data_IF_832800912807
#
_entry.id   IF_832800912807
#
_cell.length_a   1.000
_cell.length_b   1.000
_cell.length_c   1.000
_cell.angle_alpha   90.00
_cell.angle_beta   90.00
_cell.angle_gamma   90.00
#
_symmetry.space_group_name_H-M   'P 1'
#
loop_
_entity.id
_entity.type
_entity.pdbx_description
1 polymer ?
#
# COMPACT_ATOMS: atom_id res chain seq x y z
N UNK A 1 4.44 -27.75 14.33
CA UNK A 1 5.09 -26.63 14.08
C UNK A 1 4.51 -25.52 15.30
N UNK A 2 4.96 -24.33 15.37
CA UNK A 2 4.38 -22.93 16.29
C UNK A 2 3.94 -22.60 15.34
N UNK A 3 2.68 -22.35 15.56
CA UNK A 3 1.51 -21.49 14.89
C UNK A 3 1.42 -19.71 15.13
N UNK A 4 1.43 -19.40 14.41
CA UNK A 4 1.30 -17.52 14.71
C UNK A 4 0.04 -17.87 16.00
N UNK A 5 0.22 -17.34 17.05
CA UNK A 5 -0.45 -16.47 17.81
C UNK A 5 -1.71 -15.56 17.31
N UNK A 6 -2.61 -15.56 17.36
CA UNK A 6 -3.57 -14.27 16.94
C UNK A 6 -3.27 -13.05 17.58
N UNK A 7 -3.36 -11.92 17.76
CA UNK A 7 -3.16 -10.82 18.29
C UNK A 7 -4.46 -10.07 17.76
N UNK A 8 -5.80 -9.85 18.46
CA UNK A 8 -6.79 -8.81 18.09
C UNK A 8 -5.94 -7.22 18.45
N UNK A 9 -6.48 -6.56 17.82
CA UNK A 9 -6.66 -5.11 17.71
C UNK A 9 -8.05 -4.66 17.97
N UNK A 10 -7.82 -3.47 19.06
CA UNK A 10 -7.02 -3.46 20.22
C UNK A 10 -6.73 -4.31 20.55
N UNK A 11 -5.42 -4.38 21.45
CA UNK A 11 -5.24 -5.07 22.56
C UNK A 11 -6.12 -4.86 23.97
N UNK A 12 -6.54 -6.43 24.36
CA UNK A 12 -7.46 -6.30 25.94
C UNK A 12 -7.49 -5.37 26.77
N UNK A 13 -5.83 -4.95 26.82
CA UNK A 13 -5.44 -3.90 28.09
C UNK A 13 -6.07 -2.60 27.01
N UNK A 14 -5.83 -2.42 26.11
CA UNK A 14 -6.78 -0.93 25.82
C UNK A 14 -8.30 -1.39 24.89
N UNK A 15 -8.67 -2.01 26.04
CA UNK A 15 -10.35 -2.25 25.68
C UNK A 15 -11.05 -1.32 26.30
N UNK A 16 -12.09 -0.51 25.74
CA UNK A 16 -12.81 1.07 25.88
C UNK A 16 -11.96 2.21 25.48
N UNK A 17 -10.72 1.84 25.03
CA UNK A 17 -10.35 3.11 24.49
C UNK A 17 -10.75 3.52 23.08
N UNK A 18 -10.93 4.97 22.23
CA UNK A 18 -10.98 5.16 21.40
C UNK A 18 -10.38 4.57 20.51
N UNK A 19 -10.47 4.32 19.35
CA UNK A 19 -9.48 3.60 18.43
C UNK A 19 -8.47 5.03 17.77
N UNK A 20 -9.36 6.37 17.67
CA UNK A 20 -8.88 7.31 17.25
C UNK A 20 -7.75 7.88 17.57
N UNK A 21 -7.89 8.00 19.60
CA UNK A 21 -6.88 8.08 20.29
C UNK A 21 -5.83 7.21 20.69
N UNK A 22 -6.22 5.75 19.83
CA UNK A 22 -4.75 4.86 19.72
C UNK A 22 -3.76 4.96 18.65
N UNK A 23 -4.42 5.49 17.93
CA UNK A 23 -3.78 5.86 16.51
C UNK A 23 -2.97 7.08 16.61
N UNK A 24 -3.49 7.94 17.19
CA UNK A 24 -2.72 9.61 17.52
C UNK A 24 -1.58 9.26 18.46
N UNK A 25 -1.52 8.22 19.66
CA UNK A 25 -0.36 7.60 19.97
C UNK A 25 0.15 7.04 19.58
N UNK A 26 -0.19 6.07 18.35
CA UNK A 26 1.04 5.61 17.59
C UNK A 26 1.67 6.24 16.73
N UNK A 27 0.78 7.68 16.15
CA UNK A 27 1.38 8.73 15.03
C UNK A 27 2.76 9.49 16.21
N UNK A 28 2.27 9.75 17.37
CA UNK A 28 3.35 10.10 18.51
C UNK A 28 4.28 9.37 18.58
N UNK A 29 4.51 8.03 18.83
CA UNK A 29 5.26 6.84 18.92
C UNK A 29 6.14 6.75 17.50
N UNK A 30 6.12 6.99 16.40
CA UNK A 30 6.29 6.99 14.82
C UNK A 30 8.04 7.00 14.98
N UNK A 31 8.72 7.53 15.02
CA UNK A 31 9.63 8.56 15.20
C UNK A 31 10.59 7.20 15.96
N UNK A 32 10.47 6.91 17.44
CA UNK A 32 10.94 5.54 17.92
C UNK A 32 10.79 4.64 17.22
N UNK A 33 10.06 4.17 16.27
CA UNK A 33 9.77 2.39 15.96
C UNK A 33 10.39 2.50 14.62
N UNK A 34 9.70 3.61 13.62
CA UNK A 34 10.43 3.74 12.28
C UNK A 34 11.66 3.24 12.10
N UNK A 35 12.12 3.07 11.17
CA UNK A 35 13.40 2.48 10.29
C UNK A 35 14.36 1.39 11.99
N UNK A 36 13.41 1.14 12.51
CA UNK A 36 14.13 -0.25 13.19
C UNK A 36 13.84 -1.53 13.50
N UNK A 37 13.81 -2.10 12.60
CA UNK A 37 13.50 -3.31 12.14
C UNK A 37 13.78 -4.55 13.07
N UNK A 38 14.76 -4.16 14.26
CA UNK A 38 15.33 -4.67 15.09
C UNK A 38 13.58 -4.97 16.21
N UNK A 39 13.28 -3.81 16.29
CA UNK A 39 11.62 -3.98 17.15
C UNK A 39 10.60 -4.45 16.28
N UNK A 40 11.01 -4.36 14.88
CA UNK A 40 9.42 -5.36 14.10
C UNK A 40 8.85 -6.44 15.16
N UNK A 41 7.89 -6.24 15.04
CA UNK A 41 6.91 -7.72 15.59
C UNK A 41 5.95 -8.59 14.24
N UNK A 42 6.12 -7.82 12.79
CA UNK A 42 6.06 -8.73 11.67
C UNK A 42 6.48 -8.43 10.51
N UNK A 43 6.68 -9.65 9.46
CA UNK A 43 7.12 -9.26 8.43
C UNK A 43 6.12 -9.19 7.32
N UNK A 44 6.06 -8.04 6.36
CA UNK A 44 5.17 -8.23 5.11
C UNK A 44 5.73 -8.42 3.89
N UNK A 45 5.60 -9.00 3.23
CA UNK A 45 6.38 -9.47 1.68
C UNK A 45 4.97 -9.61 0.53
N UNK A 46 5.69 -8.40 0.08
CA UNK A 46 4.62 -7.58 -1.49
C UNK A 46 5.34 -8.67 -3.03
N UNK A 47 4.79 -9.14 -3.40
CA UNK A 47 5.37 -9.53 -4.88
C UNK A 47 5.16 -8.42 -5.58
N UNK A 48 6.36 -7.79 -6.44
CA UNK A 48 6.32 -7.44 -7.50
C UNK A 48 6.33 -7.62 -8.97
N UNK A 49 4.99 -8.58 -9.47
CA UNK A 49 5.31 -9.11 -10.93
C UNK A 49 5.80 -8.39 -12.18
N UNK A 50 5.64 -7.21 -12.40
CA UNK A 50 6.32 -6.14 -13.36
C UNK A 50 7.17 -5.88 -13.10
N UNK A 51 8.28 -5.86 -12.21
CA UNK A 51 9.62 -5.62 -12.21
C UNK A 51 10.87 -7.01 -13.60
N UNK A 52 10.90 -6.58 -14.46
CA UNK A 52 11.85 -7.02 -15.17
C UNK A 52 13.29 -6.48 -14.39
N UNK A 53 13.77 -7.18 -13.71
CA UNK A 53 15.04 -7.05 -12.56
C UNK A 53 14.39 -6.46 -11.27
N UNK A 54 15.96 -5.34 -10.80
CA UNK A 54 15.54 -5.01 -9.39
C UNK A 54 14.14 -3.76 -9.62
N UNK A 55 12.94 -3.13 -9.05
CA UNK A 55 11.84 -2.61 -9.19
C UNK A 55 12.55 -1.21 -9.11
N UNK A 56 12.42 -0.43 -9.89
CA UNK A 56 12.84 0.89 -10.46
C UNK A 56 11.31 1.56 -9.33
N UNK A 57 11.93 1.84 -7.97
CA UNK A 57 10.69 2.11 -7.48
C UNK A 57 10.92 4.01 -7.48
N UNK A 58 11.00 4.72 -8.16
CA UNK A 58 11.73 6.65 -7.95
C UNK A 58 11.06 6.95 -7.16
N UNK A 59 9.78 6.46 -6.47
CA UNK A 59 9.38 7.61 -5.58
C UNK A 59 9.78 6.79 -3.99
N UNK A 60 10.49 5.33 -4.12
CA UNK A 60 11.47 5.39 -3.24
C UNK A 60 12.58 5.24 -2.49
N UNK A 61 13.24 5.43 -3.85
CA UNK A 61 14.79 6.26 -4.46
C UNK A 61 15.37 7.52 -3.85
N UNK A 62 13.98 8.45 -3.87
CA UNK A 62 13.24 10.02 -3.75
C UNK A 62 13.32 10.10 -2.85
N UNK A 63 12.27 9.48 -2.20
CA UNK A 63 12.28 9.98 -0.59
C UNK A 63 12.72 9.16 0.15
N UNK A 64 13.74 8.34 0.48
CA UNK A 64 15.00 7.67 1.78
C UNK A 64 14.21 7.27 2.39
N UNK A 65 12.57 7.15 2.63
CA UNK A 65 12.02 6.28 3.33
C UNK A 65 11.86 5.21 3.86
N UNK A 66 12.44 4.18 3.19
CA UNK A 66 12.98 2.70 4.07
C UNK A 66 13.59 1.95 2.77
N UNK A 67 14.59 1.07 3.30
CA UNK A 67 15.55 0.61 3.07
C UNK A 67 14.92 -0.89 2.03
N UNK A 68 14.50 -0.72 1.24
CA UNK A 68 13.96 -2.20 0.74
C UNK A 68 14.48 -3.38 0.34
N UNK A 69 14.47 -4.60 1.03
CA UNK A 69 15.21 -5.67 1.32
C UNK A 69 14.46 -6.53 0.00
N UNK A 70 15.33 -6.11 -1.45
CA UNK A 70 14.87 -7.22 -2.68
C UNK A 70 15.19 -8.90 -2.13
N UNK A 71 14.45 -9.70 -2.26
CA UNK A 71 15.07 -10.88 -2.14
C UNK A 71 14.16 -11.66 -3.21
N UNK A 72 15.21 -12.60 -4.38
CA UNK A 72 14.80 -13.30 -4.90
C UNK A 72 14.88 -15.00 -4.74
N UNK A 73 12.91 -14.74 -4.97
CA UNK A 73 12.77 -16.10 -4.26
C UNK A 73 13.51 -17.49 -5.56
N UNK A 74 14.67 -17.97 -5.35
CA UNK A 74 14.78 -19.20 -5.46
C UNK A 74 14.34 -20.36 -4.32
N UNK A 75 13.26 -21.55 -5.28
CA UNK A 75 13.06 -21.97 -4.36
C UNK A 75 13.84 -23.16 -3.42
N UNK A 76 13.86 -23.46 -2.19
CA UNK A 76 14.90 -23.94 -1.68
C UNK A 76 14.99 -25.80 -2.15
N UNK A 77 16.37 -26.13 -2.40
CA UNK A 77 16.07 -27.55 -1.84
C UNK A 77 17.80 -27.79 -1.16
N UNK A 78 17.92 -28.36 -0.24
CA UNK A 78 19.51 -28.08 0.72
C UNK A 78 20.75 -28.80 -0.27
N UNK A 79 21.74 -28.65 -0.22
CA UNK A 79 23.11 -28.82 -0.35
C UNK A 79 23.92 -27.78 0.28
N UNK A 80 24.69 -27.72 1.12
CA UNK A 80 25.96 -27.55 1.35
C UNK A 80 27.11 -27.84 0.54
N UNK A 81 27.39 -27.26 -0.07
CA UNK A 81 28.89 -27.12 -1.10
C UNK A 81 29.15 -25.80 -2.43
N UNK A 82 29.96 -25.56 -2.53
CA UNK A 82 30.26 -24.10 -3.37
C UNK A 82 30.16 -24.59 -4.84
N UNK A 83 29.67 -23.71 -5.41
CA UNK A 83 29.72 -23.27 -7.39
C UNK A 83 29.90 -24.12 -7.87
N UNK A 84 28.12 -23.49 -8.51
CA UNK A 84 27.82 -23.83 -9.86
C UNK A 84 26.86 -22.30 -10.05
N UNK A 85 27.00 -21.19 -10.41
CA UNK A 85 26.21 -20.01 -10.75
C UNK A 85 25.11 -20.89 -12.04
N UNK A 86 24.04 -20.90 -11.71
CA UNK A 86 22.64 -21.53 -11.95
C UNK A 86 22.04 -20.34 -12.23
N UNK A 87 21.73 -20.30 -13.51
CA UNK A 87 20.56 -19.43 -14.28
C UNK A 87 19.28 -18.95 -13.35
N UNK A 88 18.91 -17.68 -12.74
CA UNK A 88 17.76 -17.33 -12.07
C UNK A 88 16.91 -18.07 -12.22
N UNK A 89 16.11 -18.87 -11.18
CA UNK A 89 14.90 -19.33 -12.38
C UNK A 89 13.86 -18.45 -12.87
N UNK A 90 13.05 -19.12 -14.03
CA UNK A 90 12.91 -18.24 -15.01
C UNK A 90 11.42 -17.33 -14.28
N UNK A 91 10.92 -17.86 -13.41
CA UNK A 91 10.29 -17.26 -12.45
C UNK A 91 10.12 -16.66 -11.13
N UNK A 92 11.43 -16.30 -11.09
CA UNK A 92 11.67 -15.17 -9.74
C UNK A 92 10.89 -14.08 -9.35
N UNK A 93 9.91 -14.10 -9.32
CA UNK A 93 9.12 -12.51 -9.60
C UNK A 93 9.60 -11.78 -8.23
N UNK A 94 10.45 -10.86 -8.45
CA UNK A 94 10.68 -9.78 -7.47
C UNK A 94 9.73 -9.47 -6.64
N UNK A 95 10.54 -9.34 -5.06
CA UNK A 95 9.50 -8.82 -3.87
C UNK A 95 10.86 -8.23 -3.07
N UNK A 96 9.54 -7.09 -2.31
CA UNK A 96 9.90 -6.63 -1.17
C UNK A 96 9.58 -7.24 0.08
N UNK A 97 10.20 -7.15 0.75
CA UNK A 97 9.85 -7.27 2.44
C UNK A 97 10.16 -6.47 3.24
N UNK A 98 9.43 -6.38 4.32
CA UNK A 98 9.39 -4.90 5.25
C UNK A 98 9.03 -5.33 6.67
N UNK A 99 10.30 -5.47 7.46
CA UNK A 99 9.67 -5.34 8.91
C UNK A 99 9.11 -4.52 9.38
N UNK A 100 8.16 -4.97 10.06
CA UNK A 100 7.13 -3.36 10.56
C UNK A 100 6.42 -3.82 11.62
N UNK A 101 5.34 -3.16 12.51
CA UNK A 101 5.00 -3.26 14.11
C UNK A 101 2.87 -3.78 13.24
N UNK A 102 3.00 -4.54 14.05
CA UNK A 102 1.32 -5.35 13.57
C UNK A 102 0.23 -4.24 14.54
N UNK A 103 0.40 -2.96 15.40
CA UNK A 103 -0.46 -2.05 15.80
C UNK A 103 -0.56 -1.22 15.36
N UNK A 104 0.49 -0.89 14.17
CA UNK A 104 0.31 0.64 13.02
C UNK A 104 -0.35 0.07 11.94
N UNK A 105 -0.18 -1.17 11.77
CA UNK A 105 -0.74 -1.78 10.45
C UNK A 105 -2.24 -2.11 10.59
N UNK A 106 -2.77 -2.89 12.09
CA UNK A 106 -4.04 -3.20 12.24
C UNK A 106 -5.00 -1.85 12.55
N UNK A 107 -4.14 -0.95 13.24
CA UNK A 107 -4.68 0.09 13.65
C UNK A 107 -5.58 0.98 12.13
N UNK A 108 -4.58 0.90 10.88
CA UNK A 108 -5.41 1.33 9.84
C UNK A 108 -5.68 0.63 8.65
N UNK A 109 -5.68 -0.70 8.72
CA UNK A 109 -6.67 -1.67 7.82
C UNK A 109 -6.93 -2.61 8.62
N UNK A 110 -8.46 -2.44 8.35
CA UNK A 110 -9.18 -3.60 8.40
C UNK A 110 -8.88 -5.01 8.00
N UNK A 111 -8.51 -5.25 7.15
CA UNK A 111 -7.98 -6.43 6.68
C UNK A 111 -6.92 -6.87 6.97
N UNK A 112 -5.87 -5.93 7.15
CA UNK A 112 -4.81 -6.77 8.36
C UNK A 112 -4.77 -7.07 9.55
N UNK A 113 -6.13 -6.25 10.33
CA UNK A 113 -6.59 -6.49 11.39
C UNK A 113 -7.01 -7.93 11.80
N UNK A 114 -8.24 -8.01 10.76
CA UNK A 114 -8.55 -9.41 10.48
C UNK A 114 -7.72 -10.62 10.14
N UNK A 115 -6.49 -10.14 9.41
CA UNK A 115 -5.20 -10.99 9.32
C UNK A 115 -4.92 -11.38 10.62
N UNK A 116 -4.05 -10.61 11.44
CA UNK A 116 -3.31 -10.80 12.77
C UNK A 116 -4.12 -11.51 13.90
N UNK A 117 -5.80 -11.09 13.66
CA UNK A 117 -6.65 -11.64 14.39
C UNK A 117 -6.86 -13.16 14.10
N UNK A 118 -6.41 -14.22 13.30
CA UNK A 118 -6.59 -15.00 13.00
C UNK A 118 -7.40 -15.44 12.00
N UNK A 119 -7.93 -14.89 11.42
CA UNK A 119 -8.97 -14.42 9.91
C UNK A 119 -8.71 -15.17 8.76
N UNK A 120 -9.19 -16.15 8.09
CA UNK A 120 -9.14 -16.67 6.80
C UNK A 120 -8.80 -15.52 6.08
N UNK A 121 -7.62 -15.58 5.14
CA UNK A 121 -7.85 -14.04 4.28
C UNK A 121 -9.20 -14.71 3.44
N UNK A 122 -9.20 -15.69 2.96
CA UNK A 122 -11.03 -15.79 2.04
C UNK A 122 -12.15 -15.51 2.70
N UNK A 123 -12.03 -15.30 3.94
CA UNK A 123 -13.39 -14.60 4.34
C UNK A 123 -13.44 -13.11 4.44
N UNK A 124 -12.10 -12.78 4.74
CA UNK A 124 -11.79 -11.57 4.75
C UNK A 124 -12.98 -10.68 3.74
N UNK A 125 -11.71 -11.06 2.11
CA UNK A 125 -11.89 -11.06 0.61
C UNK A 125 -13.55 -11.23 0.75
N UNK A 126 -14.31 -11.49 1.02
CA UNK A 126 -16.21 -11.56 0.33
C UNK A 126 -16.82 -10.41 1.58
N UNK A 127 -16.43 -10.02 2.69
CA UNK A 127 -16.65 -9.02 3.69
C UNK A 127 -16.96 -7.59 3.23
N UNK A 128 -16.51 -6.95 2.43
CA UNK A 128 -16.71 -6.16 1.65
C UNK A 128 -17.83 -6.60 0.49
N UNK A 129 -19.11 -6.17 0.24
CA UNK A 129 -19.60 -6.67 -0.76
C UNK A 129 -19.41 -7.08 -2.10
N UNK A 130 -19.63 -7.95 -2.87
CA UNK A 130 -19.08 -8.90 -3.98
C UNK A 130 -19.15 -7.54 -4.86
N UNK A 131 -17.75 -7.86 -6.19
CA UNK A 131 -18.29 -7.96 -7.05
C UNK A 131 -18.11 -9.04 -7.08
N UNK A 132 -18.82 -9.32 -8.80
CA UNK A 132 -19.29 -11.03 -8.83
C UNK A 132 -18.25 -11.09 -10.00
N UNK A 133 -17.16 -11.45 -9.83
CA UNK A 133 -15.70 -11.91 -10.74
C UNK A 133 -15.41 -13.38 -10.78
N UNK A 134 -15.90 -14.32 -11.51
CA UNK A 134 -15.93 -15.77 -11.99
C UNK A 134 -14.78 -16.07 -12.53
N UNK A 135 -13.53 -15.31 -11.47
CA UNK A 135 -12.38 -15.56 -12.02
C UNK A 135 -11.20 -16.42 -10.99
N UNK A 136 -11.38 -17.49 -11.20
CA UNK A 136 -10.37 -18.12 -9.94
C UNK A 136 -8.68 -17.68 -10.25
N UNK A 137 -8.33 -17.04 -8.89
CA UNK A 137 -7.47 -16.28 -8.56
C UNK A 137 -6.35 -17.64 -8.23
N UNK A 138 -5.53 -17.36 -9.44
CA UNK A 138 -4.87 -18.27 -8.86
C UNK A 138 -3.93 -18.39 -7.27
N UNK A 139 -3.95 -19.68 -6.64
CA UNK A 139 -3.43 -19.94 -5.50
C UNK A 139 -2.38 -19.02 -4.80
N UNK A 140 -0.94 -18.72 -5.74
CA UNK A 140 -0.13 -17.83 -6.02
C UNK A 140 -0.57 -16.57 -5.41
N UNK A 141 -1.74 -15.89 -5.86
CA UNK A 141 -2.05 -14.43 -5.60
C UNK A 141 -3.09 -14.28 -4.72
N UNK A 142 -2.99 -14.99 -3.52
CA UNK A 142 -3.82 -15.18 -2.33
C UNK A 142 -2.96 -14.47 -1.06
N UNK A 143 -3.17 -13.69 -0.38
CA UNK A 143 -2.66 -13.42 0.84
C UNK A 143 -2.45 -14.67 1.47
N UNK A 144 -1.20 -14.75 2.28
CA UNK A 144 -1.15 -15.94 2.70
C UNK A 144 -0.12 -15.75 4.01
N UNK A 145 -0.01 -16.54 5.80
CA UNK A 145 0.55 -16.72 6.16
C UNK A 145 1.77 -17.56 6.14
N UNK A 146 2.96 -17.47 5.86
CA UNK A 146 4.35 -18.33 5.66
C UNK A 146 4.61 -18.56 6.70
N UNK A 147 5.37 -20.09 6.69
CA UNK A 147 6.05 -20.73 8.12
C UNK A 147 6.95 -19.49 8.43
N UNK A 148 6.17 -19.37 10.14
CA UNK A 148 7.10 -18.37 10.96
C UNK A 148 6.93 -18.60 12.20
N UNK A 149 7.82 -17.75 13.30
CA UNK A 149 8.07 -17.88 14.57
C UNK A 149 6.42 -17.70 15.14
N UNK A 150 5.97 -18.52 16.53
CA UNK A 150 4.47 -17.21 17.02
C UNK A 150 4.47 -16.14 17.43
N UNK A 151 5.55 -15.19 17.53
CA UNK A 151 5.61 -14.28 17.79
C UNK A 151 5.96 -13.43 17.13
N UNK A 152 6.39 -13.33 15.90
CA UNK A 152 6.95 -12.55 14.62
C UNK A 152 6.15 -13.40 13.33
N UNK A 153 5.14 -12.97 13.07
CA UNK A 153 3.92 -13.57 11.55
C UNK A 153 4.53 -12.96 10.35
N UNK A 154 5.02 -14.20 9.41
CA UNK A 154 5.61 -13.14 8.11
C UNK A 154 4.34 -13.29 7.00
N UNK A 155 4.09 -12.38 6.71
CA UNK A 155 2.38 -12.12 5.76
C UNK A 155 2.96 -12.25 4.59
N UNK A 156 2.29 -13.06 2.97
CA UNK A 156 2.56 -12.97 1.70
C UNK A 156 1.56 -11.85 1.70
N UNK A 157 1.90 -10.80 0.82
CA UNK A 157 0.51 -9.92 0.64
C UNK A 157 0.65 -9.32 -0.50
N UNK A 158 0.27 -10.10 -1.60
CA UNK A 158 -0.11 -9.23 -3.12
C UNK A 158 -0.86 -8.25 -3.08
N UNK A 159 -0.49 -7.33 -3.18
CA UNK A 159 -1.67 -5.78 -3.54
C UNK A 159 -1.67 -5.40 -4.96
N UNK A 160 -3.12 -4.74 -4.97
CA UNK A 160 -3.02 -4.57 -6.56
C UNK A 160 -1.95 -3.52 -7.65
N UNK A 161 -1.40 -2.46 -6.83
CA UNK A 161 -0.34 -1.85 -7.31
C UNK A 161 1.07 -2.02 -6.24
N UNK A 162 2.09 -2.68 -6.41
CA UNK A 162 3.61 -3.34 -5.35
C UNK A 162 3.95 -1.62 -5.34
N UNK A 163 3.81 -0.36 -6.46
CA UNK A 163 4.84 0.55 -6.52
C UNK A 163 4.61 1.58 -5.37
N UNK A 164 3.55 2.12 -4.99
CA UNK A 164 2.49 2.42 -3.62
C UNK A 164 3.09 2.00 -2.80
N UNK A 165 3.09 1.02 -2.52
CA UNK A 165 2.40 0.38 -1.04
C UNK A 165 3.61 0.73 0.37
N UNK A 166 4.67 1.40 0.19
CA UNK A 166 5.40 1.85 1.05
C UNK A 166 5.02 3.15 1.56
N UNK A 167 4.42 3.42 0.62
CA UNK A 167 3.87 5.10 0.91
C UNK A 167 2.60 5.12 2.30
N UNK A 168 1.44 3.76 1.92
CA UNK A 168 0.82 3.46 2.83
C UNK A 168 1.14 3.07 4.40
N UNK A 169 2.79 2.67 4.13
CA UNK A 169 2.85 2.70 5.21
C UNK A 169 3.19 3.21 5.75
N UNK A 170 4.13 4.27 5.40
CA UNK A 170 4.58 5.69 5.95
C UNK A 170 3.63 6.09 6.57
N UNK A 171 2.50 6.61 5.59
CA UNK A 171 1.07 7.18 6.29
C UNK A 171 0.57 6.78 7.38
N UNK A 172 0.60 5.38 7.20
CA UNK A 172 0.33 4.45 8.98
C UNK A 172 1.04 4.43 10.03
N UNK A 173 2.71 5.36 9.64
CA UNK A 173 3.30 5.40 10.84
C UNK A 173 2.79 6.82 11.68
N UNK A 174 3.09 7.66 10.40
CA UNK A 174 3.25 9.19 10.99
C UNK A 174 1.87 10.01 10.47
N UNK A 175 0.88 9.51 9.85
CA UNK A 175 -0.43 9.97 10.23
C UNK A 175 -0.51 11.26 8.45
N UNK A 176 1.21 11.04 8.20
CA UNK A 176 1.02 12.86 7.23
C UNK A 176 0.94 11.95 5.79
N UNK A 177 -0.17 12.46 5.00
CA UNK A 177 -0.41 12.53 3.40
C UNK A 177 0.28 13.46 2.61
N UNK A 178 1.11 14.09 3.17
CA UNK A 178 2.20 15.35 2.28
C UNK A 178 2.65 14.42 1.40
N UNK A 179 3.46 13.19 1.51
CA UNK A 179 4.11 12.58 0.71
C UNK A 179 3.97 11.63 -0.03
N UNK A 180 2.52 11.31 0.04
CA UNK A 180 1.44 10.58 -0.79
C UNK A 180 1.36 11.89 -2.13
N UNK A 181 0.45 13.38 -1.44
CA UNK A 181 0.43 14.31 -2.28
C UNK A 181 1.18 14.85 -3.23
N UNK A 182 2.76 14.95 -2.86
CA UNK A 182 3.64 15.13 -3.72
C UNK A 182 3.95 14.11 -4.57
N UNK A 183 3.82 12.79 -3.97
CA UNK A 183 4.34 11.46 -5.24
C UNK A 183 3.38 11.65 -6.08
N UNK A 184 1.58 12.09 -5.92
CA UNK A 184 0.84 12.39 -7.18
C UNK A 184 1.03 13.62 -8.09
N UNK A 185 1.39 14.37 -7.62
CA UNK A 185 1.79 15.81 -8.13
C UNK A 185 3.04 15.64 -8.89
N UNK A 186 3.82 14.88 -8.65
CA UNK A 186 5.03 14.65 -9.32
C UNK A 186 5.12 13.44 -10.70
N UNK A 187 3.90 12.75 -10.44
CA UNK A 187 3.47 11.96 -11.48
C UNK A 187 4.07 10.77 -10.81
N UNK A 188 4.90 10.49 -9.64
CA UNK A 188 5.73 9.09 -9.53
C UNK A 188 4.80 7.91 -8.96
N UNK A 189 3.41 7.98 -8.96
CA UNK A 189 2.78 7.25 -8.41
C UNK A 189 1.28 7.62 -9.07
N UNK A 190 0.40 6.32 -9.05
CA UNK A 190 -0.87 6.87 -10.27
C UNK A 190 -2.02 6.88 -8.95
N UNK A 191 -3.15 7.84 -9.25
CA UNK A 191 -4.20 7.84 -8.38
C UNK A 191 -4.94 6.43 -7.96
N UNK A 192 -4.95 5.95 -9.53
CA UNK A 192 -5.67 4.02 -9.74
C UNK A 192 -4.68 3.55 -8.56
N UNK A 193 -3.83 3.32 -8.61
CA UNK A 193 -2.85 2.75 -7.96
C UNK A 193 -2.96 2.11 -6.14
N UNK A 194 -2.99 3.32 -6.31
CA UNK A 194 -2.99 3.90 -4.74
C UNK A 194 -4.30 3.80 -3.82
N UNK A 195 -5.47 4.05 -5.08
CA UNK A 195 -7.04 3.82 -4.57
C UNK A 195 -7.27 2.46 -4.62
N UNK A 196 -6.83 1.71 -5.36
CA UNK A 196 -7.13 0.24 -5.51
C UNK A 196 -6.28 -0.47 -4.25
N UNK A 197 -5.20 -0.04 -3.61
CA UNK A 197 -4.54 -0.47 -2.32
C UNK A 197 -5.44 -0.01 -1.20
N UNK A 198 -5.86 1.05 -1.23
CA UNK A 198 -6.57 1.53 -0.42
C UNK A 198 -7.86 0.77 -0.08
N UNK A 199 -9.25 0.23 -0.81
CA UNK A 199 -9.54 -0.28 -1.02
C UNK A 199 -9.30 -2.05 -0.54
N UNK A 200 -8.41 -2.11 -1.42
CA UNK A 200 -7.87 -3.90 -0.95
C UNK A 200 -7.57 -3.94 0.05
N UNK A 201 -7.02 -3.20 1.11
CA UNK A 201 -6.52 -2.98 2.49
C UNK A 201 -7.46 -2.83 3.51
N UNK A 202 -8.71 -2.41 3.22
CA UNK A 202 -9.92 -1.65 3.78
C UNK A 202 -8.94 -0.41 4.84
N UNK A 203 -8.45 0.49 4.10
CA UNK A 203 -7.86 1.68 4.95
C UNK A 203 -8.91 2.38 5.75
N UNK A 204 -8.97 3.10 6.66
CA UNK A 204 -9.42 4.27 7.07
C UNK A 204 -10.17 5.32 6.33
N UNK A 205 -10.98 5.87 6.58
CA UNK A 205 -11.72 6.94 5.79
C UNK A 205 -11.01 8.04 5.43
N UNK A 206 -9.93 8.51 6.72
CA UNK A 206 -9.30 9.27 6.13
C UNK A 206 -8.04 9.20 4.93
N UNK A 207 -7.33 8.68 4.97
CA UNK A 207 -7.50 8.51 3.16
C UNK A 207 -7.80 8.12 2.17
N UNK A 208 -9.09 7.71 2.37
CA UNK A 208 -10.21 7.71 1.29
C UNK A 208 -10.69 9.05 0.70
N UNK A 209 -10.93 9.96 1.93
CA UNK A 209 -11.13 11.40 1.78
C UNK A 209 -10.21 12.11 0.95
N UNK A 210 -8.92 12.04 1.55
CA UNK A 210 -7.89 12.71 0.88
C UNK A 210 -7.70 12.29 -0.42
N UNK A 211 -7.75 11.28 -1.16
CA UNK A 211 -8.18 10.68 -2.34
C UNK A 211 -9.12 11.00 -2.92
N UNK A 212 -10.18 11.41 -2.37
CA UNK A 212 -11.38 11.74 -3.31
C UNK A 212 -11.23 13.21 -3.53
N UNK A 213 -11.10 13.59 -2.82
CA UNK A 213 -11.14 15.31 -2.67
C UNK A 213 -9.47 15.40 -3.89
N UNK A 214 -8.70 15.01 -3.87
CA UNK A 214 -7.49 15.31 -4.96
C UNK A 214 -7.66 14.60 -6.23
N UNK A 215 -8.72 13.69 -6.30
CA UNK A 215 -9.24 13.27 -7.83
C UNK A 215 -10.45 14.65 -8.43
N UNK A 216 -11.24 14.98 -7.33
CA UNK A 216 -11.75 15.99 -7.81
C UNK A 216 -11.44 17.13 -7.87
N UNK A 217 -10.23 17.72 -7.09
CA UNK A 217 -9.44 18.79 -7.51
C UNK A 217 -8.23 18.78 -9.12
N UNK A 218 -8.14 17.27 -9.15
CA UNK A 218 -7.22 17.12 -10.49
C UNK A 218 -8.60 17.50 -11.60
N UNK A 219 -9.35 16.86 -11.70
CA UNK A 219 -10.47 16.99 -12.61
C UNK A 219 -11.09 18.03 -13.10
N UNK A 220 -11.35 19.07 -11.71
CA UNK A 220 -11.84 20.29 -12.55
C UNK A 220 -10.60 20.89 -12.91
N UNK A 221 -9.15 20.71 -12.58
CA UNK A 221 -7.94 21.70 -13.36
C UNK A 221 -7.74 21.09 -14.71
N UNK A 222 -8.49 20.10 -15.42
CA UNK A 222 -8.44 19.33 -16.67
C UNK A 222 -9.76 20.10 -17.30
N UNK A 223 -10.99 20.53 -16.66
CA UNK A 223 -12.05 21.00 -17.46
C UNK A 223 -11.87 22.57 -17.36
N UNK A 224 -11.06 23.48 -16.86
CA UNK A 224 -10.44 24.99 -17.25
C UNK A 224 -9.78 24.88 -17.99
N UNK A 225 -8.66 24.13 -18.51
CA UNK A 225 -7.55 23.86 -19.93
C UNK A 225 -8.86 23.55 -20.45
N UNK A 226 -9.62 23.32 -21.01
CA UNK A 226 -10.29 22.65 -22.05
C UNK A 226 -11.28 24.29 -22.08
N UNK A 227 -11.57 24.88 -21.24
CA UNK A 227 -12.63 26.50 -21.51
C UNK A 227 -11.33 27.61 -21.91
N UNK A 228 -10.79 27.35 -22.42
CA UNK A 228 -9.47 28.76 -22.67
C UNK A 228 -9.41 28.80 -23.98
N UNK A 229 -9.54 27.56 -25.20
CA UNK A 229 -9.32 27.65 -25.92
C UNK A 229 -10.06 28.28 -27.63
N UNK A 230 -10.83 29.07 -26.81
CA UNK A 230 -12.18 29.51 -27.82
C UNK A 230 -13.09 31.26 -27.34
N UNK A 231 -11.88 32.04 -26.98
CA UNK A 231 -12.07 32.95 -27.00
C UNK A 231 -11.94 33.91 -28.43
N UNK A 232 -12.90 34.21 -29.53
CA UNK A 232 -12.69 34.01 -30.85
C UNK A 232 -12.50 35.90 -30.69
N UNK A 233 -11.57 36.69 -31.26
CA UNK A 233 -11.45 37.26 -31.92
C UNK A 233 -12.82 37.52 -32.70
N UNK A 234 -13.71 38.75 -32.63
CA UNK A 234 -14.48 39.48 -33.26
C UNK A 234 -14.72 40.87 -32.81
N UNK A 235 -13.80 41.63 -32.78
CA UNK A 235 -14.02 43.17 -32.78
C UNK A 235 -14.66 43.10 -34.43
N UNK A 236 -15.74 43.73 -34.47
CA UNK A 236 -16.19 44.48 -35.28
C UNK A 236 -17.08 45.40 -34.32
N UNK A 237 -16.36 46.93 -34.45
CA UNK A 237 -17.62 48.12 -33.82
C UNK A 237 -18.20 48.62 -35.74
N UNK A 238 -18.70 48.20 -35.80
CA UNK A 238 -19.13 49.88 -36.64
C UNK A 238 -20.24 50.58 -36.15
N UNK A 239 -20.62 51.76 -36.63
CA UNK A 239 -21.79 52.73 -35.48
C UNK A 239 -23.11 52.94 -36.54
N UNK A 240 -23.78 53.25 -36.06
CA UNK A 240 -25.10 54.62 -36.34
C UNK A 240 -25.55 54.28 -37.69
N UNK A 241 -26.27 54.15 -38.47
CA UNK A 241 -27.02 55.65 -39.36
C UNK A 241 -28.80 55.01 -39.64
N UNK A 242 -29.94 55.91 -39.47
CA UNK A 242 -31.00 56.30 -39.56
C UNK A 242 -32.13 55.45 -39.90
N UNK A 243 -33.60 55.46 -39.11
CA UNK A 243 -34.63 56.49 -39.63
C UNK A 243 -35.74 56.70 -38.05
#
# INVERSE_FOLDING_TARGET
MPSFQPRPFPPPSLSGVPIEYITDQLHNLANHFWDKPDTADCTIIVPFPHAHGIPELPALSQTSLIEPSFTFAANYENSTLPRRATQPPLNAVPRISMPLHIDYLAAHSSYLRGLFSGALPLNLMYSAAPPVSSSGVPADRLPRLMPCSPDHPILFLPVPDPTCFHLLIHWMYFGDLSIIQDCLHQGLIQWDGIARNVEYLGLNAEIKIFLGNWYHAWLDTEREVESCSGDSDTIYSDSDEDE
#
